data_IF_153370489904
#
_entry.id   IF_153370489904
#
_cell.length_a   1.000
_cell.length_b   1.000
_cell.length_c   1.000
_cell.angle_alpha   90.00
_cell.angle_beta   90.00
_cell.angle_gamma   90.00
#
_symmetry.space_group_name_H-M   'P 1'
#
loop_
_entity.id
_entity.type
_entity.pdbx_description
1 polymer ?
#
# COMPACT_ATOMS: atom_id res chain seq x y z
N UNK A 1 17.73 -61.97 40.75
CA UNK A 1 18.49 -60.76 40.15
C UNK A 1 19.25 -61.77 39.14
N UNK A 2 19.43 -61.79 38.00
CA UNK A 2 20.24 -61.67 36.80
C UNK A 2 19.75 -63.56 35.95
N UNK A 3 19.20 -63.59 35.24
CA UNK A 3 19.48 -63.82 33.93
C UNK A 3 20.06 -64.38 33.47
N UNK A 4 19.77 -65.78 32.40
CA UNK A 4 20.58 -66.40 31.32
C UNK A 4 19.40 -67.36 30.70
N UNK A 5 19.02 -67.15 29.97
CA UNK A 5 18.32 -67.86 28.47
C UNK A 5 18.70 -67.00 27.17
N UNK A 6 19.23 -68.03 26.47
CA UNK A 6 19.38 -67.64 24.75
C UNK A 6 18.61 -67.70 24.57
N UNK A 7 17.56 -67.34 23.45
CA UNK A 7 16.38 -67.60 22.44
C UNK A 7 17.59 -67.25 21.11
N UNK A 8 17.39 -68.41 20.38
CA UNK A 8 17.91 -68.43 18.53
C UNK A 8 17.09 -67.62 17.99
N UNK A 9 17.64 -66.84 17.33
CA UNK A 9 17.41 -65.84 16.10
C UNK A 9 16.86 -66.83 14.94
N UNK A 10 15.06 -66.24 15.05
CA UNK A 10 14.48 -67.06 13.56
C UNK A 10 13.86 -65.26 12.92
N UNK A 11 14.24 -65.66 11.90
CA UNK A 11 14.22 -64.64 10.81
C UNK A 11 13.35 -64.69 10.44
N UNK A 12 11.98 -64.23 9.84
CA UNK A 12 11.03 -64.46 9.10
C UNK A 12 11.55 -63.89 7.74
N UNK A 13 11.23 -64.36 6.53
CA UNK A 13 11.32 -64.59 5.12
C UNK A 13 10.63 -63.25 5.17
N UNK A 14 10.90 -62.14 3.58
CA UNK A 14 10.71 -61.17 3.84
C UNK A 14 9.86 -61.26 2.38
N UNK A 15 8.67 -61.07 2.49
CA UNK A 15 7.47 -60.90 1.69
C UNK A 15 7.73 -59.63 0.75
N UNK A 16 8.11 -59.52 -0.45
CA UNK A 16 8.24 -58.64 -1.28
C UNK A 16 6.93 -58.16 -1.47
N UNK A 17 6.14 -57.30 -0.96
CA UNK A 17 5.33 -56.14 -1.00
C UNK A 17 5.70 -55.28 -2.22
N UNK A 18 5.36 -55.45 -3.67
CA UNK A 18 5.35 -54.32 -4.78
C UNK A 18 4.60 -53.40 -4.36
N UNK A 19 5.38 -52.26 -4.04
CA UNK A 19 5.30 -50.97 -3.68
C UNK A 19 4.59 -50.40 -5.31
N UNK A 20 2.89 -50.32 -5.78
CA UNK A 20 3.09 -49.31 -6.67
C UNK A 20 3.52 -48.28 -6.35
N UNK A 21 4.24 -47.33 -7.19
CA UNK A 21 4.80 -46.40 -7.46
C UNK A 21 3.45 -45.31 -7.23
N UNK A 22 2.76 -45.00 -6.33
CA UNK A 22 1.81 -43.90 -6.53
C UNK A 22 2.41 -42.86 -6.74
N UNK A 23 2.53 -42.19 -8.16
CA UNK A 23 2.39 -41.36 -8.62
C UNK A 23 1.90 -40.02 -7.69
N UNK A 24 2.94 -39.00 -7.28
CA UNK A 24 2.30 -37.99 -6.48
C UNK A 24 1.88 -37.12 -7.34
N UNK A 25 0.74 -37.21 -7.68
CA UNK A 25 0.03 -36.43 -8.90
C UNK A 25 0.73 -34.80 -8.15
N UNK A 26 0.62 -34.07 -9.33
CA UNK A 26 0.71 -32.87 -9.39
C UNK A 26 -0.39 -32.15 -8.22
N UNK A 27 1.17 -30.85 -7.54
CA UNK A 27 0.56 -29.86 -6.46
C UNK A 27 -0.50 -29.76 -7.35
N UNK A 28 -2.06 -28.94 -6.67
CA UNK A 28 -3.37 -28.76 -7.40
C UNK A 28 -2.79 -27.63 -7.81
N UNK A 29 -3.38 -27.24 -8.79
CA UNK A 29 -3.29 -25.47 -9.82
C UNK A 29 -3.88 -24.91 -8.38
N UNK A 30 -3.33 -24.14 -7.57
CA UNK A 30 -4.11 -23.14 -7.10
C UNK A 30 -5.27 -22.16 -8.01
N UNK A 31 -6.43 -22.50 -7.79
CA UNK A 31 -7.07 -21.46 -8.31
C UNK A 31 -6.82 -20.27 -8.40
N UNK A 32 -6.35 -19.30 -8.89
CA UNK A 32 -6.00 -17.72 -8.94
C UNK A 32 -7.52 -16.94 -7.98
N UNK A 33 -6.87 -16.46 -6.67
CA UNK A 33 -7.68 -15.50 -6.41
C UNK A 33 -8.65 -14.63 -7.07
N UNK A 34 -9.91 -14.57 -6.61
CA UNK A 34 -10.95 -13.58 -7.09
C UNK A 34 -10.41 -11.92 -7.81
N UNK A 35 -9.16 -11.57 -6.50
CA UNK A 35 -8.32 -10.38 -6.80
C UNK A 35 -7.55 -10.60 -8.12
N UNK A 36 -6.75 -11.47 -8.03
CA UNK A 36 -5.76 -12.39 -9.11
C UNK A 36 -6.63 -12.43 -10.62
N UNK A 37 -7.70 -12.75 -10.56
CA UNK A 37 -8.29 -12.73 -11.84
C UNK A 37 -9.16 -11.30 -11.95
N UNK A 38 -9.33 -10.61 -11.25
CA UNK A 38 -9.64 -9.38 -11.89
C UNK A 38 -8.05 -8.59 -12.06
N UNK A 39 -7.11 -9.10 -11.62
CA UNK A 39 -6.03 -7.81 -12.13
C UNK A 39 -5.46 -8.71 -13.09
N UNK A 40 -5.47 -9.63 -13.55
CA UNK A 40 -5.36 -10.58 -15.14
C UNK A 40 -6.11 -9.50 -16.17
N UNK A 41 -7.14 -8.58 -15.78
CA UNK A 41 -8.26 -7.93 -16.72
C UNK A 41 -8.53 -6.54 -16.98
N UNK A 42 -7.79 -6.00 -15.51
CA UNK A 42 -8.02 -4.52 -15.45
C UNK A 42 -7.06 -4.06 -14.17
N UNK A 43 -6.69 -2.87 -14.81
CA UNK A 43 -5.58 -2.54 -13.64
C UNK A 43 -6.31 -1.83 -12.48
N UNK A 44 -5.83 -2.28 -11.38
CA UNK A 44 -6.30 -2.32 -9.79
C UNK A 44 -5.82 -1.24 -9.07
N UNK A 45 -6.10 -0.31 -8.49
CA UNK A 45 -6.06 0.88 -7.87
C UNK A 45 -6.68 0.35 -6.25
N UNK A 46 -5.96 0.94 -5.28
CA UNK A 46 -6.40 0.60 -3.77
C UNK A 46 -6.58 1.99 -3.09
N UNK A 47 -8.06 2.23 -2.41
CA UNK A 47 -8.73 3.56 -2.22
C UNK A 47 -8.48 3.50 -0.44
N UNK A 48 -7.35 3.99 -0.27
CA UNK A 48 -6.75 4.22 1.18
C UNK A 48 -5.75 5.22 1.34
N UNK A 49 -5.82 5.83 2.45
CA UNK A 49 -4.71 6.56 3.43
C UNK A 49 -3.76 5.71 4.28
N UNK A 50 -4.03 4.69 4.31
CA UNK A 50 -3.75 3.63 5.34
C UNK A 50 -2.16 2.76 4.86
N UNK A 51 -0.93 3.88 5.09
CA UNK A 51 0.55 3.03 4.38
C UNK A 51 0.51 1.29 4.69
N UNK A 52 0.32 0.93 5.37
CA UNK A 52 0.19 -0.54 5.93
C UNK A 52 -0.58 -1.31 5.29
N UNK A 53 -1.47 -0.97 4.71
CA UNK A 53 -2.68 -1.39 4.35
C UNK A 53 -2.18 -1.51 2.49
N UNK A 54 -1.77 -0.27 2.01
CA UNK A 54 -1.06 0.15 1.06
C UNK A 54 0.16 -0.64 0.90
N UNK A 55 0.29 -0.85 1.89
CA UNK A 55 2.08 -1.66 1.74
C UNK A 55 2.03 -3.18 1.20
N UNK A 56 0.94 -3.82 2.15
CA UNK A 56 0.32 -5.23 2.32
C UNK A 56 -0.11 -5.26 0.86
N UNK A 57 -0.95 -4.98 -0.07
CA UNK A 57 -1.74 -4.81 -1.10
C UNK A 57 -0.82 -4.92 -2.08
N UNK A 58 -0.05 -4.33 -2.47
CA UNK A 58 1.67 -3.54 -3.16
C UNK A 58 2.32 -4.80 -3.50
N UNK A 59 2.76 -5.77 -2.24
CA UNK A 59 3.32 -6.81 -2.20
C UNK A 59 2.59 -8.05 -3.08
N UNK A 60 1.22 -8.15 -3.37
CA UNK A 60 0.78 -8.82 -4.18
C UNK A 60 1.23 -8.45 -5.45
N UNK A 61 1.30 -7.45 -6.09
CA UNK A 61 1.67 -7.08 -7.53
C UNK A 61 0.41 -7.10 -8.27
N UNK A 62 -0.87 -7.13 -7.74
CA UNK A 62 -1.89 -7.12 -8.37
C UNK A 62 -2.38 -5.43 -8.63
N UNK A 63 -1.89 -4.54 -7.29
CA UNK A 63 -2.19 -3.60 -7.29
C UNK A 63 -1.42 -2.75 -7.53
N UNK A 64 -1.40 -1.59 -8.67
CA UNK A 64 -0.32 -0.69 -9.49
C UNK A 64 -0.72 0.57 -8.65
N UNK A 65 -1.55 1.08 -8.46
CA UNK A 65 -1.84 2.60 -8.06
C UNK A 65 -2.95 3.04 -6.66
N UNK A 66 -2.54 3.69 -6.40
CA UNK A 66 -3.41 4.33 -5.11
C UNK A 66 -4.06 5.48 -5.09
N UNK A 67 -5.23 5.72 -4.49
CA UNK A 67 -5.97 6.70 -4.65
C UNK A 67 -6.11 7.18 -3.27
N UNK A 68 -6.39 8.61 -2.83
CA UNK A 68 -6.70 9.51 -1.78
C UNK A 68 -7.65 10.19 -2.06
N UNK A 69 -8.21 10.45 -1.34
CA UNK A 69 -9.16 11.86 -1.00
C UNK A 69 -8.81 12.71 0.34
N UNK A 70 -10.01 13.75 0.71
CA UNK A 70 -10.03 14.39 1.71
C UNK A 70 -10.60 13.71 3.06
N UNK A 71 -11.00 12.88 2.89
CA UNK A 71 -11.57 12.04 4.10
C UNK A 71 -10.09 10.82 4.72
N UNK A 72 -9.49 10.43 3.91
CA UNK A 72 -8.21 9.08 4.15
C UNK A 72 -7.33 10.92 4.68
N UNK A 73 -7.27 11.33 3.91
CA UNK A 73 -6.00 12.93 4.46
C UNK A 73 -6.09 13.13 5.97
N UNK A 74 -7.46 13.41 5.87
CA UNK A 74 -7.83 14.10 7.74
C UNK A 74 -7.71 12.39 8.50
N UNK A 75 -8.51 11.26 8.17
CA UNK A 75 -8.25 10.23 9.14
C UNK A 75 -6.57 10.04 9.45
N UNK A 76 -5.78 9.79 8.59
CA UNK A 76 -4.51 9.85 8.92
C UNK A 76 -3.71 10.48 9.67
N UNK A 77 -3.90 12.03 9.44
CA UNK A 77 -3.80 13.36 10.63
C UNK A 77 -4.44 12.98 11.92
N UNK A 78 -5.49 12.19 12.09
CA UNK A 78 -6.46 11.92 13.29
C UNK A 78 -6.12 10.82 14.09
N UNK A 79 -5.32 10.17 13.18
CA UNK A 79 -5.00 8.31 13.88
C UNK A 79 -4.34 8.12 14.81
N UNK A 80 -3.09 9.30 15.47
CA UNK A 80 -2.28 9.38 16.69
C UNK A 80 -0.85 8.59 16.10
N UNK A 81 -0.96 7.51 15.23
CA UNK A 81 0.69 7.49 14.93
C UNK A 81 1.16 8.36 14.77
N UNK A 82 2.73 8.44 14.77
CA UNK A 82 3.75 9.19 14.81
C UNK A 82 4.10 9.06 12.89
N UNK A 83 4.22 8.66 12.45
CA UNK A 83 4.06 8.97 10.72
C UNK A 83 3.06 10.15 10.44
N UNK A 84 1.93 9.68 10.71
CA UNK A 84 0.76 10.65 10.37
C UNK A 84 1.38 11.88 11.03
N UNK A 85 1.49 12.14 12.15
CA UNK A 85 1.01 13.41 12.92
C UNK A 85 2.95 13.71 12.43
N UNK A 86 4.32 13.48 12.22
CA UNK A 86 4.96 13.92 11.84
C UNK A 86 4.77 14.42 10.52
N UNK A 87 3.85 14.36 9.18
CA UNK A 87 3.35 14.92 8.04
C UNK A 87 2.54 16.08 8.58
N UNK A 88 1.12 16.28 9.32
CA UNK A 88 0.82 17.28 9.93
C UNK A 88 1.90 18.22 10.44
N UNK A 89 2.66 17.78 11.28
CA UNK A 89 3.97 18.88 11.58
C UNK A 89 4.45 19.55 10.45
N UNK A 90 4.89 18.44 9.89
CA UNK A 90 5.42 18.97 8.48
C UNK A 90 4.93 20.29 7.57
N UNK A 91 3.32 19.68 7.40
CA UNK A 91 2.76 20.37 6.41
C UNK A 91 2.17 21.69 7.50
N UNK A 92 2.26 21.88 8.45
CA UNK A 92 1.80 23.49 9.25
C UNK A 92 3.24 23.38 9.61
N UNK A 93 4.23 23.44 9.39
CA UNK A 93 5.61 23.67 9.02
C UNK A 93 5.88 24.74 8.00
N UNK A 94 5.42 23.62 6.85
CA UNK A 94 5.84 24.12 5.43
C UNK A 94 5.16 25.68 5.38
N UNK A 95 3.71 24.93 5.66
CA UNK A 95 2.71 26.52 5.60
C UNK A 95 3.36 27.98 6.61
N UNK A 96 3.35 27.94 7.20
CA UNK A 96 3.79 28.78 8.26
C UNK A 96 4.96 29.60 7.48
N UNK A 97 5.84 28.63 6.90
CA UNK A 97 7.04 29.70 6.23
C UNK A 97 6.52 29.94 4.62
N UNK A 98 5.71 29.91 4.22
CA UNK A 98 5.64 29.74 2.87
C UNK A 98 3.99 30.67 2.62
N UNK A 99 3.27 31.28 3.63
CA UNK A 99 1.72 31.67 3.64
C UNK A 99 1.71 32.92 4.59
N UNK A 100 1.36 33.83 4.76
CA UNK A 100 0.87 34.74 5.55
C UNK A 100 -0.69 34.37 5.85
N UNK A 101 -1.30 35.08 7.31
CA UNK A 101 -2.23 34.70 7.97
C UNK A 101 -3.13 33.70 8.08
N UNK A 102 -3.85 33.81 8.86
CA UNK A 102 -4.13 32.18 9.47
C UNK A 102 -4.81 31.34 8.62
N UNK A 103 -5.90 32.37 7.79
CA UNK A 103 -6.73 31.51 6.52
C UNK A 103 -6.12 30.73 5.58
N UNK A 104 -4.71 31.77 3.98
CA UNK A 104 -3.88 31.55 3.92
C UNK A 104 -2.82 29.98 4.39
N UNK A 105 -2.29 29.91 5.14
CA UNK A 105 -1.82 29.03 6.32
C UNK A 105 -2.34 27.54 6.14
N UNK A 106 -3.63 27.72 6.98
CA UNK A 106 -4.45 26.87 7.01
C UNK A 106 -4.47 25.88 6.00
N UNK A 107 -5.30 26.51 4.24
CA UNK A 107 -5.03 25.82 2.98
C UNK A 107 -4.13 25.54 2.72
N UNK A 108 -2.79 26.08 2.77
CA UNK A 108 -1.82 25.47 2.40
C UNK A 108 -1.25 24.19 3.60
N UNK A 109 -1.69 24.20 4.52
CA UNK A 109 -1.41 23.34 5.38
C UNK A 109 -2.01 21.69 4.78
N UNK A 110 -3.20 22.19 4.59
CA UNK A 110 -4.30 21.11 3.63
C UNK A 110 -3.47 20.16 2.86
N UNK A 111 -3.22 21.13 1.64
CA UNK A 111 -2.51 20.77 0.53
C UNK A 111 -1.13 19.61 0.86
N UNK A 112 -0.14 20.99 1.73
CA UNK A 112 0.83 20.13 2.17
C UNK A 112 0.52 18.64 2.86
N UNK A 113 -0.48 18.93 3.90
CA UNK A 113 -0.61 17.60 3.97
C UNK A 113 -0.84 16.22 3.40
N UNK A 114 -1.65 16.67 2.53
CA UNK A 114 -2.55 15.88 1.25
C UNK A 114 -0.91 15.30 0.40
N UNK A 115 -0.08 16.00 0.28
CA UNK A 115 1.42 15.59 -0.35
C UNK A 115 2.29 14.85 0.57
N UNK A 116 2.23 15.30 1.87
CA UNK A 116 2.95 14.33 2.89
C UNK A 116 2.60 12.85 2.54
N UNK A 117 1.01 12.64 2.46
CA UNK A 117 0.63 11.22 2.76
C UNK A 117 1.51 10.28 1.25
N UNK A 118 0.78 11.26 -0.40
CA UNK A 118 1.23 10.29 -0.89
C UNK A 118 2.76 10.58 -1.24
N UNK A 119 3.60 11.23 -1.27
CA UNK A 119 4.52 10.97 -0.59
C UNK A 119 5.51 9.79 -0.18
N UNK A 120 4.38 9.38 0.68
CA UNK A 120 4.51 8.37 1.13
C UNK A 120 4.31 6.81 0.25
N UNK A 121 2.67 7.00 -0.37
CA UNK A 121 2.68 6.20 -0.77
C UNK A 121 3.04 6.11 -2.17
N UNK A 122 3.67 7.15 -2.73
CA UNK A 122 4.18 6.89 -4.04
C UNK A 122 4.92 5.95 -4.17
N UNK A 123 5.98 5.71 -2.95
CA UNK A 123 7.37 4.74 -2.70
C UNK A 123 6.68 3.20 -2.66
N UNK A 124 5.33 2.95 -2.44
CA UNK A 124 4.85 2.01 -2.17
C UNK A 124 4.39 1.44 -3.70
N UNK A 125 3.80 2.09 -4.44
CA UNK A 125 2.99 1.36 -5.59
C UNK A 125 4.09 1.93 -6.38
N UNK A 126 4.03 0.82 -7.76
CA UNK A 126 4.59 1.14 -8.53
C UNK A 126 4.08 2.13 -9.82
N UNK A 127 2.94 2.22 -10.02
CA UNK A 127 2.30 3.59 -10.53
C UNK A 127 1.94 4.53 -10.06
N UNK A 128 0.55 5.07 -10.11
CA UNK A 128 0.55 6.73 -9.88
C UNK A 128 -0.22 6.81 -7.90
N UNK A 129 -0.50 7.62 -7.91
CA UNK A 129 -1.00 8.36 -6.25
C UNK A 129 -1.97 9.77 -6.71
N UNK A 130 -3.24 9.43 -6.63
CA UNK A 130 -3.98 10.26 -6.98
C UNK A 130 -4.26 11.33 -5.27
N UNK A 131 -4.29 12.52 -6.17
CA UNK A 131 -4.06 13.83 -4.74
C UNK A 131 -4.90 14.75 -4.99
N UNK A 132 -6.46 14.90 -4.26
CA UNK A 132 -7.64 15.71 -4.22
C UNK A 132 -6.71 17.44 -4.18
N UNK A 133 -7.82 17.90 -4.93
CA UNK A 133 -7.83 19.52 -4.64
C UNK A 133 -8.93 19.32 -3.72
N UNK A 134 -8.94 20.74 -3.62
CA UNK A 134 -9.87 21.19 -2.62
C UNK A 134 -11.43 21.35 -3.29
N UNK A 135 -12.27 20.30 -2.41
CA UNK A 135 -13.74 20.11 -3.24
C UNK A 135 -14.41 21.54 -3.12
N UNK A 136 -13.51 22.46 -2.12
CA UNK A 136 -14.79 23.94 -2.12
C UNK A 136 -14.98 24.59 -3.36
N UNK A 137 -13.84 24.42 -4.11
CA UNK A 137 -13.02 25.04 -5.23
C UNK A 137 -13.84 24.45 -6.53
N UNK A 138 -14.58 23.11 -6.63
CA UNK A 138 -15.29 22.12 -7.10
C UNK A 138 -16.07 22.91 -8.69
N UNK A 139 -16.04 24.20 -8.36
CA UNK A 139 -17.31 25.40 -9.27
C UNK A 139 -16.41 26.46 -9.91
N UNK A 140 -15.29 26.42 -9.66
CA UNK A 140 -14.00 27.16 -9.48
C UNK A 140 -12.63 26.79 -10.52
N UNK A 141 -12.94 26.78 -11.72
CA UNK A 141 -12.10 26.20 -12.74
C UNK A 141 -10.74 26.75 -12.66
N UNK A 142 -10.05 28.07 -12.02
CA UNK A 142 -9.04 29.62 -12.23
C UNK A 142 -8.72 28.37 -10.87
N UNK A 143 -9.38 28.34 -9.90
CA UNK A 143 -8.68 28.24 -8.64
C UNK A 143 -8.45 26.97 -7.99
N UNK A 144 -9.35 25.84 -8.75
CA UNK A 144 -8.93 24.44 -9.25
C UNK A 144 -7.87 24.18 -9.97
N UNK A 145 -6.92 24.69 -10.88
CA UNK A 145 -6.11 24.89 -12.05
C UNK A 145 -5.12 25.36 -10.92
N UNK A 146 -4.96 26.15 -10.61
CA UNK A 146 -4.31 27.10 -9.30
C UNK A 146 -3.50 25.68 -8.30
N UNK A 147 -4.13 25.38 -7.61
CA UNK A 147 -4.52 24.34 -6.37
C UNK A 147 -3.62 23.15 -7.07
N UNK A 148 -3.78 22.69 -8.18
CA UNK A 148 -3.20 21.33 -8.94
C UNK A 148 -2.37 21.94 -8.88
N UNK A 149 -1.64 22.84 -9.74
CA UNK A 149 -0.21 23.40 -9.90
C UNK A 149 0.03 23.64 -8.91
N UNK A 150 -0.22 23.76 -7.96
CA UNK A 150 0.73 23.81 -6.46
C UNK A 150 1.09 22.70 -5.95
N UNK A 151 0.35 21.29 -5.50
CA UNK A 151 0.23 20.28 -5.28
C UNK A 151 1.24 19.79 -6.21
N UNK A 152 1.21 19.41 -7.29
CA UNK A 152 2.32 19.42 -8.85
C UNK A 152 3.85 19.29 -8.04
N UNK A 153 3.30 21.06 -7.79
CA UNK A 153 5.05 21.78 -7.72
C UNK A 153 5.65 21.58 -6.38
N UNK A 154 4.93 21.10 -5.45
CA UNK A 154 5.26 20.49 -4.00
C UNK A 154 5.85 18.87 -4.05
N UNK A 155 5.04 18.03 -5.13
CA UNK A 155 5.45 17.01 -5.70
C UNK A 155 7.05 16.66 -6.35
N UNK A 156 6.71 17.59 -6.87
CA UNK A 156 8.37 18.10 -8.42
C UNK A 156 9.74 18.40 -6.88
N UNK A 157 9.21 19.43 -5.98
CA UNK A 157 10.51 19.98 -5.02
C UNK A 157 10.39 18.82 -4.57
N UNK A 158 10.36 17.43 -3.97
CA UNK A 158 10.42 16.24 -3.17
C UNK A 158 10.80 15.23 -4.43
N UNK A 159 11.29 16.02 -5.42
CA UNK A 159 11.93 14.89 -6.41
C UNK A 159 11.12 13.72 -7.24
N UNK A 160 9.15 14.02 -6.85
CA UNK A 160 8.39 13.09 -7.49
C UNK A 160 8.22 13.66 -9.16
N UNK A 161 8.14 12.99 -10.26
CA UNK A 161 7.96 13.00 -11.37
C UNK A 161 6.37 13.37 -11.52
N UNK A 162 5.61 14.20 -12.04
CA UNK A 162 4.27 14.79 -12.32
C UNK A 162 3.94 13.48 -12.99
N UNK A 163 4.80 12.99 -13.53
CA UNK A 163 3.44 11.58 -14.18
C UNK A 163 3.13 10.35 -13.58
N UNK A 164 3.79 10.80 -12.01
CA UNK A 164 3.51 9.60 -10.78
C UNK A 164 1.95 10.09 -9.94
N UNK A 165 1.74 11.43 -10.29
CA UNK A 165 0.63 11.70 -9.45
C UNK A 165 -0.79 12.34 -10.48
N UNK A 166 -1.78 11.86 -9.84
CA UNK A 166 -2.89 12.08 -10.70
C UNK A 166 -3.72 13.19 -9.79
#
# INVERSE_FOLDING_TARGET
MLLAAALSVVRPAAVASSRQSVSRGGRPSMAASRLEQLAAVTTLSIDTGDLDVIAEYAKTGSITDATTNPLFVSQAGLSGDERYVAFVDAAVRYAKANADGDGAVLELAMDRLAVELGLEIVKLVPGYVSTEVDIRESFNTAESLRRARRIIAMYEAEGVDRSRVL
#
